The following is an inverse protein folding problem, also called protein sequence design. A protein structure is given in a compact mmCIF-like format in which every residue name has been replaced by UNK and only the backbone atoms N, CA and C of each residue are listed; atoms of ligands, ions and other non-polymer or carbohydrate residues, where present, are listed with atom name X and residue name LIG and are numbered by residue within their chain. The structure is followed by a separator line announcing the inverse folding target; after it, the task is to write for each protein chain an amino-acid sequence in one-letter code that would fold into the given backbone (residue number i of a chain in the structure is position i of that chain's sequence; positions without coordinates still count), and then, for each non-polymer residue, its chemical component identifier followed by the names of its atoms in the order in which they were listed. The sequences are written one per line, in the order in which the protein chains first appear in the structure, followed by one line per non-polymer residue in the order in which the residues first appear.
data_IF_282112720128
#
_entry.id   IF_282112720128
#
_cell.length_a   1.000
_cell.length_b   1.000
_cell.length_c   1.000
_cell.angle_alpha   90.00
_cell.angle_beta   90.00
_cell.angle_gamma   90.00
#
_symmetry.space_group_name_H-M   'P 1'
#
loop_
_entity.id
_entity.type
_entity.pdbx_description
1 polymer ?
#
# COMPACT_ATOMS: atom_id res chain seq x y z
N UNK A 1 -28.03 31.16 -8.51
CA UNK A 1 -26.96 30.83 -9.31
C UNK A 1 -26.66 28.74 -9.41
N UNK A 2 -26.51 28.11 -10.14
CA UNK A 2 -26.56 26.45 -9.69
C UNK A 2 -25.22 26.86 -9.11
N UNK A 3 -25.28 25.93 -8.55
CA UNK A 3 -23.36 25.95 -7.72
C UNK A 3 -23.11 24.02 -8.41
N UNK A 4 -21.95 24.21 -8.24
CA UNK A 4 -21.13 22.75 -8.87
C UNK A 4 -21.41 21.84 -7.50
N UNK A 5 -21.98 20.59 -8.57
CA UNK A 5 -21.95 18.93 -7.72
C UNK A 5 -22.76 18.32 -8.64
N UNK A 6 -23.11 16.95 -8.31
CA UNK A 6 -23.61 15.86 -8.59
C UNK A 6 -24.95 15.91 -8.32
N UNK A 7 -26.30 15.84 -9.11
CA UNK A 7 -27.24 15.72 -8.72
C UNK A 7 -27.75 14.32 -8.98
N UNK A 8 -28.39 13.62 -8.32
CA UNK A 8 -29.36 12.30 -8.52
C UNK A 8 -30.76 12.75 -8.71
N UNK A 9 -30.98 12.46 -9.70
CA UNK A 9 -32.65 12.97 -10.40
C UNK A 9 -33.16 11.92 -10.09
N UNK A 10 -34.63 11.77 -9.31
CA UNK A 10 -35.21 10.84 -9.44
C UNK A 10 -36.60 11.12 -10.61
N UNK A 11 -37.01 10.25 -10.86
CA UNK A 11 -37.75 10.08 -12.00
C UNK A 11 -39.01 10.43 -11.60
N UNK A 12 -39.42 10.93 -10.57
CA UNK A 12 -40.64 11.41 -9.40
C UNK A 12 -40.20 12.90 -9.46
N UNK A 13 -39.29 13.52 -9.18
CA UNK A 13 -38.72 14.76 -9.41
C UNK A 13 -39.27 16.39 -10.22
N UNK A 14 -39.54 17.04 -10.24
CA UNK A 14 -40.40 18.03 -10.96
C UNK A 14 -39.36 19.07 -11.51
N UNK A 15 -39.06 19.52 -12.44
CA UNK A 15 -38.23 20.59 -13.00
C UNK A 15 -37.61 21.56 -11.73
N UNK A 16 -39.20 22.09 -11.03
CA UNK A 16 -38.54 23.07 -9.99
C UNK A 16 -37.68 22.42 -8.97
N UNK A 17 -37.93 21.69 -8.46
CA UNK A 17 -37.18 20.81 -7.42
C UNK A 17 -35.85 20.46 -8.16
N UNK A 18 -36.09 20.22 -9.10
CA UNK A 18 -34.06 19.82 -9.38
C UNK A 18 -33.34 21.15 -9.43
N UNK A 19 -34.02 22.06 -10.26
CA UNK A 19 -33.65 23.70 -10.42
C UNK A 19 -33.14 23.53 -8.61
N UNK A 20 -34.45 23.81 -7.76
CA UNK A 20 -33.83 23.99 -6.49
C UNK A 20 -32.52 23.45 -5.89
N UNK A 21 -32.53 21.94 -6.27
CA UNK A 21 -31.27 21.12 -5.53
C UNK A 21 -30.02 21.82 -6.14
N UNK A 22 -30.30 22.04 -7.38
CA UNK A 22 -29.05 22.65 -7.84
C UNK A 22 -28.57 23.96 -7.85
N UNK A 23 -29.08 24.79 -7.33
CA UNK A 23 -29.27 26.01 -6.38
C UNK A 23 -28.66 26.54 -5.28
N UNK A 24 -29.14 25.37 -4.84
CA UNK A 24 -28.43 24.75 -3.43
C UNK A 24 -27.46 24.33 -2.98
N UNK A 25 -26.78 23.46 -3.86
CA UNK A 25 -25.65 22.38 -4.43
C UNK A 25 -26.51 21.16 -4.30
N UNK A 26 -26.02 20.27 -5.01
CA UNK A 26 -26.54 18.71 -4.67
C UNK A 26 -24.82 17.96 -3.66
N UNK A 27 -25.30 17.42 -3.11
CA UNK A 27 -24.67 16.53 -1.75
C UNK A 27 -24.72 15.02 -1.93
N UNK A 28 -25.04 14.73 -3.05
CA UNK A 28 -24.94 13.28 -3.72
C UNK A 28 -24.32 12.62 -4.06
N UNK A 29 -22.74 13.53 -3.43
CA UNK A 29 -22.03 12.77 -3.93
C UNK A 29 -21.07 12.52 -2.77
N UNK A 30 -20.43 10.90 -2.53
CA UNK A 30 -19.19 10.64 -1.50
C UNK A 30 -17.69 11.34 -1.88
N UNK A 31 -17.19 11.67 -1.07
CA UNK A 31 -15.42 11.50 -1.35
C UNK A 31 -14.90 10.79 -0.46
N UNK A 32 -13.91 9.73 -0.70
CA UNK A 32 -13.48 8.60 -0.34
C UNK A 32 -11.64 8.85 -0.75
N UNK A 33 -10.84 8.64 0.41
CA UNK A 33 -9.33 8.76 0.54
C UNK A 33 -8.91 7.63 0.85
N UNK A 34 -8.13 6.47 0.31
CA UNK A 34 -7.02 5.69 0.67
C UNK A 34 -5.67 6.31 0.72
N UNK A 35 -5.01 5.32 1.35
CA UNK A 35 -3.52 6.40 1.78
C UNK A 35 -2.38 4.75 1.12
N UNK A 36 -1.69 5.37 0.75
CA UNK A 36 -0.35 4.31 0.64
C UNK A 36 -0.27 3.52 1.79
N UNK A 37 0.37 2.50 1.92
CA UNK A 37 0.72 1.48 3.41
C UNK A 37 -0.63 1.41 3.94
N UNK A 38 -1.56 1.71 3.69
CA UNK A 38 -2.79 0.82 4.11
C UNK A 38 -3.05 -0.42 3.97
N UNK A 39 -4.06 -0.90 4.70
CA UNK A 39 -4.33 -2.67 4.16
C UNK A 39 -5.83 -2.68 4.25
N UNK A 40 -6.52 -3.73 4.04
CA UNK A 40 -7.66 -3.93 3.94
C UNK A 40 -8.22 -3.66 4.88
N UNK A 41 -8.06 -4.81 6.16
CA UNK A 41 -8.29 -5.08 7.49
C UNK A 41 -7.63 -4.07 8.16
N UNK A 42 -8.19 -3.70 9.62
CA UNK A 42 -6.91 -2.43 10.49
C UNK A 42 -5.93 -3.01 10.93
N UNK A 43 -5.00 -2.60 11.04
CA UNK A 43 -3.53 -2.86 11.64
C UNK A 43 -3.73 -2.76 13.35
N UNK A 44 -3.55 -3.69 14.22
CA UNK A 44 -4.12 -3.49 15.83
C UNK A 44 -2.02 -2.64 15.62
N UNK A 45 -1.62 -2.87 15.25
CA UNK A 45 -0.49 -2.72 15.37
C UNK A 45 -0.32 -0.95 15.01
N UNK A 46 -0.53 -0.69 13.95
CA UNK A 46 -0.96 0.94 13.69
C UNK A 46 -2.04 1.84 14.62
N UNK A 47 -2.87 1.07 14.75
CA UNK A 47 -4.08 1.31 16.33
C UNK A 47 -3.25 1.89 17.17
N UNK A 48 -2.07 0.66 18.05
CA UNK A 48 -1.32 0.91 18.80
C UNK A 48 -0.72 2.11 18.52
N UNK A 49 0.05 2.69 17.50
CA UNK A 49 0.95 3.73 17.20
C UNK A 49 -0.01 4.79 16.74
N UNK A 50 -1.26 5.04 16.72
CA UNK A 50 -2.19 6.13 16.94
C UNK A 50 -2.46 6.77 17.90
N UNK A 51 -2.78 8.05 18.16
CA UNK A 51 -3.13 8.69 19.17
C UNK A 51 -4.67 8.44 19.80
N UNK A 52 -5.47 7.50 18.87
CA UNK A 52 -6.90 7.61 18.81
C UNK A 52 -7.05 6.00 19.07
N UNK A 53 -5.92 5.26 18.69
CA UNK A 53 -6.20 4.13 19.11
C UNK A 53 -6.82 3.30 17.92
N UNK A 54 -6.70 3.95 16.93
CA UNK A 54 -7.40 3.60 15.55
C UNK A 54 -6.81 3.22 14.09
N UNK A 55 -6.51 2.61 13.89
CA UNK A 55 -6.10 2.59 11.91
C UNK A 55 -6.92 3.10 11.35
N UNK A 56 -6.81 4.15 11.47
CA UNK A 56 -7.40 5.86 9.78
C UNK A 56 -6.89 5.21 8.73
N UNK A 57 -6.03 4.13 8.18
CA UNK A 57 -5.66 4.06 7.22
C UNK A 57 -6.02 2.74 6.50
N UNK A 58 -6.64 1.93 7.07
CA UNK A 58 -7.78 0.80 6.69
C UNK A 58 -8.87 1.18 5.74
N UNK A 59 -8.50 0.54 4.85
CA UNK A 59 -9.71 -0.02 4.09
C UNK A 59 -11.34 -0.02 4.17
N UNK A 60 -11.40 -0.79 5.60
CA UNK A 60 -12.37 -1.25 6.15
C UNK A 60 -12.79 -0.10 7.03
N UNK A 61 -12.23 0.75 7.93
CA UNK A 61 -12.27 1.86 8.67
C UNK A 61 -12.90 3.27 7.74
N UNK A 62 -12.17 3.06 6.79
CA UNK A 62 -12.52 4.22 5.14
C UNK A 62 -13.59 4.30 4.63
N UNK A 63 -13.97 2.78 4.88
CA UNK A 63 -15.74 2.47 3.74
C UNK A 63 -16.60 3.09 4.95
N UNK A 64 -16.07 2.47 6.06
CA UNK A 64 -17.40 2.69 7.22
C UNK A 64 -17.53 4.19 7.26
N UNK A 65 -16.56 5.00 7.20
CA UNK A 65 -16.59 6.57 7.33
C UNK A 65 -17.33 6.92 6.56
N UNK A 66 -17.57 6.16 5.30
CA UNK A 66 -18.09 6.89 4.16
C UNK A 66 -19.55 5.56 3.95
N UNK A 67 -20.19 5.69 5.53
CA UNK A 67 -21.26 4.86 5.62
C UNK A 67 -21.91 3.89 5.12
N UNK A 68 -20.74 2.89 4.60
CA UNK A 68 -20.91 1.36 4.32
C UNK A 68 -21.31 0.71 5.64
N UNK A 69 -21.95 -0.50 5.58
CA UNK A 69 -22.09 -1.23 6.34
C UNK A 69 -21.19 -2.47 6.34
N UNK A 70 -20.67 -3.41 7.53
CA UNK A 70 -19.77 -4.12 7.64
C UNK A 70 -19.67 -5.55 6.53
N UNK A 71 -21.15 -5.61 5.86
CA UNK A 71 -21.51 -6.69 5.39
C UNK A 71 -21.28 -6.19 3.72
N UNK A 72 -21.51 -5.17 3.56
CA UNK A 72 -21.37 -4.56 2.71
C UNK A 72 -19.59 -4.71 1.79
N UNK A 73 -19.00 -4.29 2.76
CA UNK A 73 -17.59 -4.35 2.85
C UNK A 73 -16.96 -5.61 2.49
N UNK A 74 -17.16 -6.72 3.28
CA UNK A 74 -16.98 -8.07 3.35
C UNK A 74 -17.58 -8.48 1.94
N UNK A 75 -18.68 -8.27 1.48
CA UNK A 75 -18.95 -8.84 0.59
C UNK A 75 -18.57 -7.96 -0.69
N UNK A 76 -17.92 -7.24 -0.56
CA UNK A 76 -17.28 -6.42 -2.23
C UNK A 76 -16.06 -7.25 -1.64
N UNK A 77 -14.95 -7.26 -0.58
CA UNK A 77 -13.65 -8.02 -0.48
C UNK A 77 -13.68 -9.07 -1.08
N UNK A 78 -14.86 -10.18 -0.98
CA UNK A 78 -15.33 -11.65 -1.75
C UNK A 78 -15.45 -11.70 -3.17
N UNK A 79 -15.91 -10.48 -3.41
CA UNK A 79 -16.80 -10.23 -5.13
C UNK A 79 -15.11 -10.47 -6.18
N UNK A 80 -15.57 -10.98 -7.29
CA UNK A 80 -14.94 -10.66 -8.44
C UNK A 80 -14.90 -9.30 -9.00
N UNK A 81 -14.05 -9.20 -9.86
CA UNK A 81 -13.85 -7.97 -10.34
C UNK A 81 -12.97 -8.28 -11.35
N UNK A 82 -13.39 -7.60 -12.16
CA UNK A 82 -12.86 -7.71 -13.89
C UNK A 82 -11.70 -6.34 -14.58
N UNK A 83 -10.81 -7.37 -14.51
CA UNK A 83 -9.34 -5.88 -14.55
C UNK A 83 -8.46 -6.90 -14.69
N UNK A 84 -7.23 -6.21 -15.76
CA UNK A 84 -6.15 -7.01 -16.11
C UNK A 84 -4.82 -6.78 -15.05
N UNK A 85 -5.34 -5.94 -13.88
CA UNK A 85 -4.83 -5.74 -12.42
C UNK A 85 -4.64 -7.02 -11.98
N UNK A 86 -5.51 -8.15 -12.13
CA UNK A 86 -5.30 -9.60 -10.85
C UNK A 86 -4.85 -10.72 -12.45
N UNK A 87 -4.07 -10.20 -13.26
CA UNK A 87 -4.15 -11.44 -14.34
C UNK A 87 -2.79 -12.69 -13.21
N UNK A 88 -1.99 -12.00 -13.35
CA UNK A 88 -0.84 -12.85 -12.07
C UNK A 88 -1.26 -13.22 -10.85
N UNK A 89 -2.51 -12.45 -10.16
CA UNK A 89 -2.87 -12.90 -8.46
C UNK A 89 -3.41 -14.34 -8.69
N UNK A 90 -2.55 -14.73 -7.71
CA UNK A 90 -3.13 -16.36 -7.43
C UNK A 90 -4.53 -16.35 -6.85
N UNK A 91 -4.94 -17.55 -7.67
CA UNK A 91 -6.46 -18.05 -6.86
C UNK A 91 -6.77 -18.04 -5.96
N UNK A 92 -7.76 -17.69 -5.11
CA UNK A 92 -8.65 -17.24 -3.62
C UNK A 92 -7.60 -16.41 -2.96
N UNK A 93 -6.34 -15.52 -3.33
CA UNK A 93 -5.80 -14.77 -2.62
C UNK A 93 -6.97 -13.32 -2.29
N UNK A 94 -6.41 -12.51 -1.14
CA UNK A 94 -6.76 -11.24 -1.06
C UNK A 94 -6.70 -9.92 -2.22
N UNK A 95 -7.30 -9.35 -2.20
CA UNK A 95 -7.42 -7.92 -2.24
C UNK A 95 -6.65 -7.03 -1.62
N UNK A 96 -5.34 -7.39 -1.19
CA UNK A 96 -4.83 -6.80 -0.31
C UNK A 96 -3.53 -6.42 -1.11
N UNK A 97 -2.96 -5.17 -0.72
CA UNK A 97 -2.25 -4.61 -1.79
C UNK A 97 -2.81 -3.54 -3.08
N UNK A 98 -4.02 -3.73 -3.06
CA UNK A 98 -4.44 -3.35 -4.82
C UNK A 98 -5.58 -2.08 -4.92
N UNK A 99 -6.00 -1.59 -3.27
CA UNK A 99 -6.74 -0.38 -3.34
C UNK A 99 -5.42 1.17 -3.45
N UNK A 100 -5.54 1.47 -4.73
CA UNK A 100 -4.23 2.62 -4.59
C UNK A 100 -4.98 4.05 -4.10
N UNK A 101 -3.84 4.11 -3.29
CA UNK A 101 -3.91 5.54 -2.60
C UNK A 101 -4.31 7.02 -2.80
N UNK A 102 -5.31 6.82 -3.38
CA UNK A 102 -5.96 8.82 -3.79
C UNK A 102 -7.04 8.99 -3.35
N UNK A 103 -7.35 10.11 -3.67
CA UNK A 103 -8.74 10.73 -3.52
C UNK A 103 -9.93 10.70 -4.63
N UNK A 104 -10.93 10.25 -4.47
CA UNK A 104 -12.22 9.46 -5.29
C UNK A 104 -13.14 10.24 -4.89
N UNK A 105 -13.83 10.84 -6.40
CA UNK A 105 -15.14 11.21 -5.99
C UNK A 105 -16.59 10.23 -6.50
N UNK A 106 -17.43 10.03 -5.56
CA UNK A 106 -18.33 8.67 -6.12
C UNK A 106 -19.57 9.27 -6.09
N UNK A 107 -20.86 9.29 -6.69
CA UNK A 107 -22.22 9.22 -6.13
C UNK A 107 -22.63 9.14 -5.16
N UNK A 108 -23.70 9.15 -4.74
CA UNK A 108 -24.19 8.86 -3.52
C UNK A 108 -24.69 7.63 -3.15
N UNK A 109 -25.19 7.09 -4.01
CA UNK A 109 -25.75 5.74 -4.32
C UNK A 109 -24.40 4.68 -4.67
N UNK A 110 -23.64 5.18 -5.13
CA UNK A 110 -22.33 3.96 -5.47
C UNK A 110 -22.23 2.80 -4.02
N UNK A 111 -22.62 1.70 -4.39
CA UNK A 111 -21.66 0.25 -4.02
C UNK A 111 -20.42 0.72 -3.62
N UNK A 112 -19.97 -0.59 -2.87
CA UNK A 112 -18.69 -0.54 -2.46
C UNK A 112 -18.28 -1.51 -3.37
N UNK A 113 -18.62 -2.01 -4.15
CA UNK A 113 -18.25 -2.47 -5.63
C UNK A 113 -17.79 -1.50 -6.24
N UNK A 114 -18.88 -0.46 -6.53
CA UNK A 114 -18.61 0.18 -7.55
C UNK A 114 -17.06 1.16 -7.75
N UNK A 115 -16.93 0.83 -6.06
CA UNK A 115 -15.64 1.62 -5.48
C UNK A 115 -14.62 1.00 -5.87
N UNK A 116 -14.81 -0.14 -5.61
CA UNK A 116 -13.25 -0.97 -5.42
C UNK A 116 -13.11 -1.18 -6.83
N UNK A 117 -14.09 -1.76 -7.92
CA UNK A 117 -13.75 -1.05 -9.24
C UNK A 117 -12.74 0.07 -9.70
N UNK A 118 -13.60 1.16 -9.18
CA UNK A 118 -13.04 2.39 -9.99
C UNK A 118 -11.34 2.28 -9.37
N UNK A 119 -11.30 1.94 -7.99
CA UNK A 119 -9.92 2.19 -7.55
C UNK A 119 -9.26 1.29 -8.04
N UNK A 120 -9.34 0.21 -8.92
CA UNK A 120 -8.63 -0.93 -9.15
C UNK A 120 -8.41 -0.48 -10.75
N UNK A 121 -9.27 0.14 -11.83
CA UNK A 121 -9.33 0.79 -12.83
C UNK A 121 -8.04 2.11 -12.67
N UNK A 122 -8.17 2.31 -11.48
CA UNK A 122 -7.37 3.59 -11.41
C UNK A 122 -5.97 2.77 -11.01
N UNK A 123 -5.80 2.27 -10.70
CA UNK A 123 -4.54 1.47 -10.11
C UNK A 123 -3.85 0.95 -11.76
N UNK A 124 -4.91 0.57 -12.25
CA UNK A 124 -4.38 -0.14 -13.40
C UNK A 124 -3.94 0.97 -14.42
N UNK A 125 -4.99 1.75 -14.71
CA UNK A 125 -4.13 2.80 -15.23
C UNK A 125 -2.35 3.50 -14.82
N UNK A 126 -2.12 3.22 -13.65
CA UNK A 126 -0.82 3.86 -12.94
C UNK A 126 0.19 2.92 -12.94
N UNK A 127 -0.55 1.39 -13.19
CA UNK A 127 0.43 0.83 -13.72
C UNK A 127 0.83 0.63 -15.37
N UNK A 128 0.36 1.00 -15.94
CA UNK A 128 0.08 1.28 -17.36
C UNK A 128 1.07 2.53 -17.83
N UNK A 129 0.91 3.74 -17.34
CA UNK A 129 1.20 5.06 -17.06
C UNK A 129 2.50 4.85 -17.23
N UNK A 130 3.02 3.99 -16.47
CA UNK A 130 4.44 3.63 -15.74
C UNK A 130 5.16 2.76 -16.60
N UNK A 131 4.48 1.78 -17.38
CA UNK A 131 5.34 0.62 -17.56
C UNK A 131 5.17 -0.47 -16.49
N UNK A 132 4.86 -0.44 -15.47
CA UNK A 132 5.53 -1.53 -14.81
C UNK A 132 4.98 -2.63 -15.09
N UNK A 133 4.05 -3.22 -16.13
CA UNK A 133 4.48 -4.53 -16.66
C UNK A 133 5.54 -5.19 -17.07
N UNK A 134 6.09 -4.27 -18.03
CA UNK A 134 7.27 -4.51 -18.51
C UNK A 134 8.25 -4.32 -17.98
N UNK A 135 8.61 -3.53 -17.27
CA UNK A 135 10.11 -3.17 -15.96
C UNK A 135 10.06 -4.18 -15.34
N UNK A 136 8.48 -5.14 -14.44
CA UNK A 136 8.60 -5.86 -13.56
C UNK A 136 9.58 -7.19 -14.55
N UNK A 137 8.78 -7.43 -15.56
CA UNK A 137 9.45 -8.38 -15.95
C UNK A 137 10.95 -7.86 -16.20
N UNK A 138 11.25 -7.16 -16.83
CA UNK A 138 13.21 -6.72 -16.67
C UNK A 138 13.93 -7.32 -15.69
N UNK A 139 13.16 -7.25 -14.45
CA UNK A 139 13.63 -7.86 -12.88
C UNK A 139 13.52 -8.89 -12.88
N UNK A 140 12.71 -9.61 -13.93
CA UNK A 140 12.26 -11.00 -13.70
C UNK A 140 11.58 -11.41 -12.87
N UNK A 141 10.37 -10.48 -12.61
CA UNK A 141 9.27 -10.32 -11.88
C UNK A 141 8.08 -10.25 -12.57
N UNK A 142 6.68 -11.25 -12.00
CA UNK A 142 5.39 -10.92 -12.45
C UNK A 142 4.74 -9.43 -12.01
N UNK A 143 3.27 -9.29 -12.12
CA UNK A 143 2.92 -7.93 -11.80
C UNK A 143 2.65 -8.20 -10.46
N UNK A 144 2.49 -9.39 -10.32
CA UNK A 144 1.84 -9.28 -8.46
C UNK A 144 3.03 -9.48 -8.42
N UNK A 145 4.04 -10.27 -8.44
CA UNK A 145 5.52 -10.25 -7.69
C UNK A 145 6.14 -8.85 -7.22
N UNK A 146 5.97 -8.02 -8.70
CA UNK A 146 6.77 -6.48 -8.39
C UNK A 146 5.41 -5.83 -7.30
N UNK A 147 4.07 -6.06 -7.51
CA UNK A 147 3.19 -5.38 -6.30
C UNK A 147 3.41 -5.85 -5.31
N UNK A 148 4.00 -7.35 -4.91
CA UNK A 148 4.13 -7.47 -3.34
C UNK A 148 5.52 -6.83 -2.77
N UNK A 149 6.79 -6.72 -3.39
CA UNK A 149 7.72 -5.92 -3.08
C UNK A 149 7.54 -4.53 -2.79
N UNK A 150 6.74 -4.01 -3.86
CA UNK A 150 7.03 -2.98 -3.72
C UNK A 150 5.48 -2.07 -2.36
N UNK A 151 4.84 -3.38 -1.97
CA UNK A 151 3.91 -3.07 -0.66
C UNK A 151 5.17 -3.42 0.67
N UNK A 152 5.98 -4.23 0.54
CA UNK A 152 7.07 -4.07 1.66
C UNK A 152 8.18 -3.03 1.87
N UNK A 153 8.10 -2.24 0.32
CA UNK A 153 8.78 -1.48 0.30
C UNK A 153 8.09 -0.43 1.01
N UNK A 154 7.07 -0.10 0.47
CA UNK A 154 6.13 1.60 1.64
C UNK A 154 6.37 1.51 2.67
N UNK A 155 6.12 -0.10 3.46
CA UNK A 155 6.02 -0.29 4.68
C UNK A 155 7.21 -0.35 5.10
N UNK A 156 8.15 -0.27 4.64
CA UNK A 156 9.69 0.28 5.21
C UNK A 156 10.04 1.71 5.12
N UNK A 157 9.74 2.12 4.29
CA UNK A 157 9.41 3.59 4.06
C UNK A 157 8.61 4.42 2.86
N UNK A 158 7.86 4.68 3.83
CA UNK A 158 6.80 5.48 2.63
C UNK A 158 6.80 7.21 1.96
N UNK A 159 7.03 7.39 0.74
CA UNK A 159 7.78 8.40 0.49
C UNK A 159 6.51 9.64 -0.18
N UNK A 160 5.14 9.61 -0.19
CA UNK A 160 4.09 10.00 -0.59
C UNK A 160 3.71 11.36 0.20
N UNK A 161 3.87 11.05 1.73
CA UNK A 161 3.36 12.25 2.47
C UNK A 161 4.40 13.18 2.88
N UNK A 162 5.82 13.38 2.23
CA UNK A 162 6.89 14.34 1.99
C UNK A 162 6.36 15.77 1.86
N UNK A 163 6.56 16.42 3.09
CA UNK A 163 6.88 17.86 2.89
C UNK A 163 7.17 18.81 1.98
N UNK A 164 8.46 18.34 1.09
CA UNK A 164 9.21 18.94 0.33
C UNK A 164 9.73 17.84 -0.70
N UNK A 165 9.88 18.47 -1.95
CA UNK A 165 10.30 17.79 -3.27
C UNK A 165 10.99 17.19 -2.98
N UNK A 166 12.24 18.12 -2.21
CA UNK A 166 13.56 17.57 -2.06
C UNK A 166 13.49 16.23 -1.10
N UNK A 167 12.95 16.35 -0.16
CA UNK A 167 12.66 15.22 0.67
C UNK A 167 11.94 13.87 0.10
N UNK A 168 11.21 14.19 -0.76
CA UNK A 168 10.46 13.50 -1.43
C UNK A 168 11.36 12.27 -2.53
N UNK A 169 11.94 13.28 -3.33
CA UNK A 169 12.84 13.19 -3.96
C UNK A 169 14.13 12.29 -3.12
N UNK A 170 14.65 12.35 -2.38
CA UNK A 170 15.64 11.94 -1.18
C UNK A 170 14.77 10.53 -0.49
N UNK A 171 13.46 10.63 -0.08
CA UNK A 171 12.97 9.23 0.13
C UNK A 171 12.79 8.66 -1.15
N UNK A 172 12.74 8.12 -2.09
CA UNK A 172 12.65 7.89 -3.34
C UNK A 172 13.96 7.28 -3.80
N UNK A 173 15.11 8.04 -3.87
CA UNK A 173 16.47 7.33 -3.86
C UNK A 173 16.25 5.92 -3.15
N UNK A 174 15.89 6.40 -1.48
CA UNK A 174 16.17 5.24 -0.51
C UNK A 174 15.24 4.31 -1.06
N UNK A 175 13.96 4.04 -1.51
CA UNK A 175 12.78 3.47 -2.05
C UNK A 175 13.70 2.28 -3.11
N UNK A 176 14.78 3.45 -4.23
CA UNK A 176 15.05 2.40 -4.95
C UNK A 176 16.10 1.40 -5.02
N UNK A 177 17.42 2.07 -3.42
CA UNK A 177 17.79 1.07 -3.09
C UNK A 177 17.27 0.05 -1.91
N UNK A 178 16.40 0.15 -1.44
CA UNK A 178 15.60 -0.93 -0.84
C UNK A 178 15.37 -1.85 -1.66
N UNK A 179 14.13 -1.70 -2.72
CA UNK A 179 13.94 -2.22 -3.93
C UNK A 179 14.91 -2.88 -4.30
N UNK A 180 15.84 -2.57 -4.66
CA UNK A 180 17.48 -3.31 -5.33
C UNK A 180 17.86 -4.88 -3.98
N UNK A 181 17.96 -4.06 -2.77
CA UNK A 181 18.55 -4.85 -1.92
C UNK A 181 17.18 -6.24 -1.71
N UNK A 182 16.05 -5.79 -1.77
CA UNK A 182 14.67 -7.02 -1.89
C UNK A 182 14.99 -7.54 -3.03
N UNK A 183 15.14 -7.40 -4.23
CA UNK A 183 15.02 -7.91 -5.84
C UNK A 183 16.42 -9.12 -5.58
N UNK A 184 17.45 -8.05 -5.41
CA UNK A 184 18.76 -9.23 -4.84
C UNK A 184 18.56 -10.33 -4.11
N UNK A 185 17.95 -9.97 -3.47
CA UNK A 185 17.38 -11.76 -1.98
C UNK A 185 16.72 -12.14 -2.64
N UNK A 186 15.80 -11.94 -2.79
CA UNK A 186 14.76 -12.53 -3.56
C UNK A 186 15.29 -13.65 -5.17
N UNK A 187 15.94 -13.31 -5.47
CA UNK A 187 16.84 -13.85 -6.40
C UNK A 187 17.67 -14.68 -6.62
N UNK A 188 18.30 -14.42 -5.24
CA UNK A 188 19.67 -15.24 -4.44
C UNK A 188 18.55 -16.09 -3.56
N UNK A 189 17.51 -16.42 -3.73
CA UNK A 189 16.79 -17.54 -2.76
C UNK A 189 17.04 -17.11 -1.11
N UNK A 190 17.77 -15.64 -0.79
CA UNK A 190 18.00 -15.39 0.22
C UNK A 190 16.14 -15.01 1.21
N UNK A 191 16.32 -15.02 2.73
CA UNK A 191 15.03 -14.28 3.14
C UNK A 191 15.03 -12.57 3.17
N UNK A 192 14.28 -12.15 2.65
CA UNK A 192 14.42 -11.00 2.68
C UNK A 192 14.48 -10.15 4.59
N UNK A 193 14.18 -10.56 4.87
CA UNK A 193 14.57 -10.47 6.73
C UNK A 193 13.49 -8.92 6.81
N UNK A 194 12.53 -8.59 6.46
CA UNK A 194 11.87 -7.48 6.77
C UNK A 194 11.12 -7.49 7.69
N UNK A 195 10.82 -6.44 8.67
CA UNK A 195 10.51 -6.40 10.12
C UNK A 195 8.78 -6.30 9.82
N UNK A 196 8.40 -5.31 8.52
CA UNK A 196 7.03 -5.42 8.28
C UNK A 196 6.42 -6.14 8.29
N UNK A 197 6.84 -7.24 7.43
CA UNK A 197 6.38 -8.28 6.91
C UNK A 197 6.01 -9.18 8.58
N UNK A 198 6.33 -9.77 9.49
CA UNK A 198 6.31 -10.22 10.76
C UNK A 198 5.03 -9.87 11.22
N UNK A 199 5.33 -7.87 11.29
CA UNK A 199 4.32 -7.26 11.98
C UNK A 199 2.80 -7.38 10.89
N UNK A 200 2.85 -7.77 9.59
CA UNK A 200 1.59 -7.93 9.20
C UNK A 200 0.93 -8.76 9.49
N UNK A 201 2.68 -10.26 9.61
CA UNK A 201 2.11 -11.51 10.23
C UNK A 201 0.87 -11.90 11.40
N UNK A 202 1.62 -10.72 12.54
CA UNK A 202 0.91 -10.83 14.09
C UNK A 202 -0.28 -9.90 14.12
N UNK A 203 -0.41 -9.18 12.92
CA UNK A 203 -2.01 -8.36 12.80
C UNK A 203 -3.38 -9.35 11.98
N UNK A 204 -2.65 -10.11 11.09
CA UNK A 204 -3.46 -11.28 10.64
C UNK A 204 -3.78 -12.35 11.67
N UNK A 205 -2.82 -12.29 12.49
CA UNK A 205 -2.79 -13.38 13.35
C UNK A 205 -3.62 -12.84 14.96
N UNK A 206 -4.17 -11.75 14.83
CA UNK A 206 -4.70 -10.70 16.36
C UNK A 206 -3.35 -10.84 17.44
N UNK A 207 -2.30 -11.16 17.09
CA UNK A 207 -1.46 -11.19 18.32
C UNK A 207 -0.46 -10.00 18.21
N UNK A 208 0.56 -9.82 19.54
CA UNK A 208 1.47 -9.41 19.18
C UNK A 208 2.44 -9.40 18.19
N UNK A 209 3.37 -8.40 17.64
CA UNK A 209 5.03 -8.63 16.92
C UNK A 209 5.47 -9.47 17.39
N UNK A 210 6.09 -10.56 17.08
CA UNK A 210 7.42 -11.25 17.56
C UNK A 210 8.36 -11.61 16.15
N UNK A 211 9.36 -11.65 16.33
CA UNK A 211 10.18 -11.68 15.21
C UNK A 211 9.76 -12.92 14.68
N UNK A 212 9.75 -14.19 15.46
CA UNK A 212 9.84 -15.77 15.41
C UNK A 212 8.31 -16.29 15.23
N UNK A 213 7.39 -15.46 15.27
CA UNK A 213 5.98 -15.55 14.85
C UNK A 213 6.00 -16.92 13.29
N UNK A 214 5.20 -17.91 13.50
CA UNK A 214 5.01 -18.79 12.85
C UNK A 214 4.39 -18.68 11.68
N UNK A 215 4.39 -17.81 10.43
CA UNK A 215 3.90 -17.79 9.20
C UNK A 215 4.62 -17.78 7.86
N UNK A 216 3.68 -17.70 6.53
CA UNK A 216 4.48 -17.73 5.58
C UNK A 216 4.32 -16.50 5.31
N UNK A 217 3.93 -15.00 5.58
CA UNK A 217 4.50 -13.70 5.54
C UNK A 217 5.61 -13.11 6.13
N UNK A 218 6.52 -14.14 7.14
CA UNK A 218 7.29 -13.63 7.92
C UNK A 218 8.73 -14.33 7.01
N UNK A 219 9.42 -13.08 6.88
CA UNK A 219 10.17 -13.22 5.61
C UNK A 219 11.42 -13.25 6.84
N UNK A 220 11.76 -13.09 7.73
CA UNK A 220 13.20 -12.94 8.84
C UNK A 220 12.85 -15.14 8.80
N UNK A 221 11.72 -15.96 8.90
CA UNK A 221 11.51 -17.27 8.85
C UNK A 221 11.90 -18.24 7.05
N UNK A 222 11.24 -17.47 6.56
CA UNK A 222 11.01 -17.99 4.98
C UNK A 222 11.95 -17.31 3.89
N UNK A 223 11.78 -17.90 3.01
CA UNK A 223 12.66 -17.37 1.91
C UNK A 223 11.52 -17.11 0.84
N UNK A 224 11.93 -16.21 -0.28
CA UNK A 224 10.57 -15.72 -1.23
C UNK A 224 9.89 -14.74 -0.76
N UNK A 225 9.04 -14.12 -1.57
CA UNK A 225 7.65 -13.56 -1.30
C UNK A 225 6.85 -14.02 -0.22
N UNK A 226 6.13 -12.88 0.21
CA UNK A 226 5.11 -13.53 1.47
C UNK A 226 3.47 -13.96 0.40
N UNK A 227 2.71 -14.24 0.47
CA UNK A 227 1.92 -14.95 -0.16
C UNK A 227 0.92 -14.01 -1.18
N UNK A 228 0.75 -12.70 -0.35
CA UNK A 228 0.33 -11.31 -0.91
C UNK A 228 1.07 -10.25 -0.35
N UNK A 229 0.43 -9.15 -0.79
CA UNK A 229 0.74 -7.96 -0.92
C UNK A 229 0.68 -7.64 0.82
N UNK A 230 1.52 -6.95 1.56
CA UNK A 230 0.92 -6.63 2.88
C UNK A 230 0.74 -5.58 3.38
N UNK A 231 0.40 -4.27 1.98
CA UNK A 231 -0.12 -2.75 2.02
C UNK A 231 -0.58 -2.86 0.78
N UNK A 232 -0.98 -1.85 0.67
CA UNK A 232 -0.98 -0.94 -0.75
C UNK A 232 0.20 0.30 -1.24
N UNK A 233 0.49 -0.43 -2.09
CA UNK A 233 2.07 0.45 -2.65
C UNK A 233 1.63 2.13 -3.20
N UNK A 234 2.24 2.90 -2.78
CA UNK A 234 2.39 4.27 -3.25
C UNK A 234 2.75 3.81 -4.69
N UNK A 235 2.95 4.98 -5.59
CA UNK A 235 3.22 5.22 -7.14
C UNK A 235 4.80 5.63 -6.69
N UNK A 236 5.30 5.89 -6.19
CA UNK A 236 7.02 5.89 -5.87
C UNK A 236 7.24 4.79 -5.49
N UNK A 237 6.87 4.01 -4.96
CA UNK A 237 7.21 2.26 -4.40
C UNK A 237 6.91 1.77 -5.11
N UNK A 238 6.36 1.57 -6.28
CA UNK A 238 5.43 0.77 -7.55
C UNK A 238 7.13 1.05 -8.35
N UNK A 239 7.72 2.75 -8.33
CA UNK A 239 8.52 3.30 -9.70
C UNK A 239 9.49 2.55 -9.33
N UNK A 240 10.01 2.71 -7.63
CA UNK A 240 11.29 1.99 -7.21
C UNK A 240 11.55 0.39 -7.36
N UNK A 241 10.42 -0.15 -7.50
CA UNK A 241 10.62 -1.48 -7.68
C UNK A 241 10.78 -1.69 -9.44
N UNK A 242 10.04 -1.11 -10.27
CA UNK A 242 10.32 -0.87 -11.53
C UNK A 242 11.81 -0.29 -11.95
N UNK A 243 12.47 0.33 -11.50
CA UNK A 243 13.48 0.73 -11.60
C UNK A 243 14.46 1.25 -10.18
N UNK A 244 14.83 -0.20 -9.71
CA UNK A 244 15.74 -0.04 -8.57
C UNK A 244 16.90 0.47 -8.66
N UNK A 245 17.77 1.10 -7.68
CA UNK A 245 18.89 1.97 -7.36
C UNK A 245 20.24 0.33 -8.75
N UNK A 246 21.28 1.29 -9.33
CA UNK A 246 22.12 0.61 -9.45
C UNK A 246 22.95 -0.02 -8.42
N UNK A 247 23.19 -1.70 -8.16
CA UNK A 247 24.44 -1.94 -7.54
C UNK A 247 24.20 -3.04 -6.83
N UNK A 248 24.50 -4.13 -5.98
CA UNK A 248 24.56 -5.23 -5.47
C UNK A 248 24.36 -5.14 -3.93
N UNK A 249 24.11 -4.32 -2.59
CA UNK A 249 23.59 -4.43 -1.94
C UNK A 249 22.51 -5.62 -1.63
N UNK A 250 23.28 -6.05 -0.39
CA UNK A 250 22.10 -7.27 0.49
C UNK A 250 21.73 -6.82 1.60
N UNK A 251 22.19 -5.43 1.96
CA UNK A 251 21.58 -5.07 3.59
C UNK A 251 21.36 -3.19 2.97
N UNK A 252 20.63 -2.85 4.34
CA UNK A 252 20.28 -2.00 4.73
C UNK A 252 19.62 -1.68 5.67
N UNK A 253 20.01 -0.16 6.87
CA UNK A 253 19.62 0.15 7.51
C UNK A 253 19.17 1.77 7.53
N UNK A 254 18.11 2.02 8.98
CA UNK A 254 17.94 2.88 8.93
C UNK A 254 18.99 3.61 10.26
N UNK A 255 19.64 4.64 9.68
CA UNK A 255 20.80 5.66 10.85
C UNK A 255 19.79 6.38 11.54
N UNK A 256 20.31 6.80 13.15
CA UNK A 256 19.71 7.18 14.20
C UNK A 256 19.42 9.10 13.62
N UNK A 257 20.03 9.30 12.43
CA UNK A 257 20.30 10.23 11.95
C UNK A 257 19.24 10.41 10.64
N UNK A 258 18.67 9.26 10.35
CA UNK A 258 17.04 9.00 9.40
C UNK A 258 17.48 8.95 8.23
N UNK A 259 18.89 8.78 8.04
CA UNK A 259 19.48 8.23 6.35
C UNK A 259 19.75 7.21 6.52
N UNK A 260 19.52 6.46 5.26
CA UNK A 260 19.57 4.86 4.98
C UNK A 260 20.87 4.40 5.07
N UNK A 261 21.85 3.56 5.28
CA UNK A 261 22.91 2.82 4.96
C UNK A 261 22.98 1.73 4.26
N UNK A 262 23.05 1.63 3.10
CA UNK A 262 23.20 0.42 2.49
C UNK A 262 24.69 -0.51 2.71
N UNK A 263 24.50 -1.72 2.72
CA UNK A 263 26.09 -2.59 2.77
C UNK A 263 25.90 -4.38 1.15
N UNK A 264 26.91 -4.87 1.09
CA UNK A 264 27.14 -5.58 0.30
C UNK A 264 26.65 -6.87 1.01
N UNK A 265 28.07 -6.45 2.18
CA UNK A 265 28.25 -8.02 3.35
C UNK A 265 27.92 -7.87 4.79
N UNK A 266 27.68 -8.79 4.86
CA UNK A 266 27.03 -8.62 6.66
C UNK A 266 28.09 -8.06 7.92
N UNK A 267 29.57 -8.08 7.60
CA UNK A 267 30.31 -7.29 7.79
C UNK A 267 30.42 -5.56 7.64
N UNK A 268 30.53 -5.54 6.56
CA UNK A 268 29.84 -3.87 6.34
C UNK A 268 28.12 -3.25 6.84
N UNK A 269 27.30 -4.63 6.88
CA UNK A 269 26.20 -3.98 7.40
C UNK A 269 26.28 -4.04 9.01
N UNK A 270 27.22 -4.46 9.70
CA UNK A 270 27.68 -4.80 11.35
C UNK A 270 28.12 -3.53 11.24
N UNK A 271 29.17 -2.81 10.30
CA UNK A 271 29.95 -1.76 10.69
C UNK A 271 28.81 -0.46 10.81
N UNK A 272 27.92 -0.72 10.01
CA UNK A 272 26.97 0.41 9.63
C UNK A 272 26.08 0.70 11.11
N UNK A 273 25.21 -0.64 11.33
CA UNK A 273 24.91 -0.77 12.80
C UNK A 273 25.96 0.02 13.79
N UNK A 274 26.93 -0.43 13.76
CA UNK A 274 27.95 0.71 14.91
C UNK A 274 28.17 1.88 14.72
N UNK A 275 28.08 2.10 13.78
CA UNK A 275 28.47 4.09 13.38
C UNK A 275 27.39 4.22 13.62
N UNK A 276 25.98 4.14 13.08
CA UNK A 276 24.75 5.42 12.93
C UNK A 276 23.65 4.16 12.92
N UNK A 277 23.56 3.21 14.08
CA UNK A 277 22.47 2.79 14.66
C UNK A 277 22.17 2.45 16.30
N UNK A 278 22.75 3.23 16.72
CA UNK A 278 23.20 3.11 18.30
C UNK A 278 22.25 3.24 18.99
N UNK A 279 21.03 3.92 19.27
CA UNK A 279 19.57 4.30 19.41
C UNK A 279 18.86 3.23 18.93
N UNK A 280 18.11 2.99 17.75
CA UNK A 280 16.97 2.29 16.98
C UNK A 280 17.03 0.92 17.40
N UNK A 281 19.17 0.87 17.08
CA UNK A 281 18.46 -1.02 17.25
C UNK A 281 19.21 -1.20 18.24
N UNK A 282 19.54 -0.77 19.94
CA UNK A 282 19.31 -1.03 20.21
C UNK A 282 18.01 -1.72 21.08
N UNK A 283 16.88 -0.72 20.72
CA UNK A 283 15.87 -1.13 21.03
C UNK A 283 14.75 -2.89 20.22
N UNK A 284 15.56 -3.55 19.87
CA UNK A 284 15.25 -4.66 19.28
C UNK A 284 15.85 -5.64 19.81
#
# INVERSE_FOLDING_TARGET
SIKAGTCMIAPSESVAEIVNRMNNGCHDSKTITFYPGGTLESSKYKASQSSSGVDKTSVRYILRQAGYSDDEISNAFKAKYDSPLFADRPSGSSLEGYVFGETYQFTGDATVKDVLQTVFDHMYKVVQKNDLVNKFKAQGLTLYQGLTIASIVERELGCEDKPTVERKNRCYQYQRGIAQVFIARYKKNMQLGSDVTFIYAADKAGVKPKVDIDSPYNTRKHTGLPPTPIATPGELSLKAVADPAPGDNLFFIAGDDGLIYFAKTDEEHKNNIDKYCQKLCSIV
#
